data_IF_729137648524
#
_entry.id   IF_729137648524
#
_cell.length_a   1.000
_cell.length_b   1.000
_cell.length_c   1.000
_cell.angle_alpha   90.00
_cell.angle_beta   90.00
_cell.angle_gamma   90.00
#
_symmetry.space_group_name_H-M   'P 1'
#
loop_
_entity.id
_entity.type
_entity.pdbx_description
1 polymer ?
#
# COMPACT_ATOMS: atom_id res chain seq x y z
N UNK A 1 -24.75 -20.45 51.48
CA UNK A 1 -24.97 -19.44 51.97
C UNK A 1 -24.30 -18.01 52.06
N UNK A 2 -23.39 -17.95 53.05
CA UNK A 2 -22.24 -17.09 53.07
C UNK A 2 -21.19 -16.99 52.10
N UNK A 3 -20.65 -17.96 51.38
CA UNK A 3 -20.02 -18.57 50.56
C UNK A 3 -19.84 -18.06 49.57
N UNK A 4 -21.36 -18.35 48.65
CA UNK A 4 -22.02 -18.50 47.42
C UNK A 4 -22.20 -16.76 47.07
N UNK A 5 -22.54 -15.99 48.40
CA UNK A 5 -23.03 -14.27 48.25
C UNK A 5 -21.58 -13.61 48.15
N UNK A 6 -20.42 -14.06 48.62
CA UNK A 6 -18.88 -13.44 48.22
C UNK A 6 -18.50 -13.68 47.12
N UNK A 7 -18.78 -15.19 46.62
CA UNK A 7 -18.14 -15.42 44.95
C UNK A 7 -19.18 -14.63 44.10
N UNK A 8 -20.22 -13.99 44.24
CA UNK A 8 -21.57 -13.57 43.56
C UNK A 8 -20.78 -12.12 43.43
N UNK A 9 -20.50 -11.83 44.38
CA UNK A 9 -20.28 -10.32 44.92
C UNK A 9 -19.02 -9.92 44.56
N UNK A 10 -18.30 -10.96 44.31
CA UNK A 10 -17.00 -10.68 43.40
C UNK A 10 -16.96 -10.81 42.02
N UNK A 11 -17.73 -11.83 41.50
CA UNK A 11 -18.04 -11.57 40.24
C UNK A 11 -18.35 -10.79 39.88
N UNK A 12 -20.00 -9.92 39.96
CA UNK A 12 -20.12 -8.58 39.83
C UNK A 12 -19.24 -7.33 40.38
N UNK A 13 -18.34 -7.78 40.89
CA UNK A 13 -16.91 -6.64 40.95
C UNK A 13 -15.85 -7.12 40.16
N UNK A 14 -15.23 -8.64 39.51
CA UNK A 14 -14.86 -8.73 38.55
C UNK A 14 -15.61 -8.04 37.34
N UNK A 15 -16.79 -8.11 37.12
CA UNK A 15 -17.46 -8.01 36.02
C UNK A 15 -17.74 -6.05 36.08
N UNK A 16 -17.99 -5.51 37.12
CA UNK A 16 -18.08 -4.31 36.68
C UNK A 16 -16.35 -3.74 36.43
N UNK A 17 -15.45 -4.78 36.90
CA UNK A 17 -13.80 -3.69 37.16
C UNK A 17 -13.51 -4.19 35.35
N UNK A 18 -14.19 -5.35 34.40
CA UNK A 18 -13.69 -5.48 33.23
C UNK A 18 -14.59 -4.39 32.07
N UNK A 19 -15.09 -3.66 32.67
CA UNK A 19 -15.60 -2.58 31.73
C UNK A 19 -14.68 -1.31 31.11
N UNK A 20 -13.40 -1.49 30.15
CA UNK A 20 -12.43 -0.67 29.75
C UNK A 20 -13.89 0.25 29.03
N UNK A 21 -13.12 1.84 29.70
CA UNK A 21 -14.07 2.77 28.48
C UNK A 21 -13.95 2.93 27.49
N UNK A 22 -15.46 2.83 26.80
CA UNK A 22 -15.51 3.27 25.73
C UNK A 22 -14.94 3.59 25.29
N UNK A 23 -13.81 3.51 24.01
CA UNK A 23 -13.13 4.54 23.81
C UNK A 23 -13.38 4.56 22.09
N UNK A 24 -13.92 6.24 21.99
CA UNK A 24 -14.00 6.26 20.63
C UNK A 24 -12.99 6.99 19.77
N UNK A 25 -13.14 6.73 17.97
CA UNK A 25 -11.87 6.49 17.55
C UNK A 25 -12.88 7.51 16.28
N UNK A 26 -12.28 8.72 15.53
CA UNK A 26 -12.76 8.95 14.29
C UNK A 26 -12.02 9.14 13.11
N UNK A 27 -12.53 8.90 11.96
CA UNK A 27 -11.89 8.59 10.62
C UNK A 27 -13.07 8.89 9.50
N UNK A 28 -12.31 9.51 8.63
CA UNK A 28 -12.81 9.96 6.94
C UNK A 28 -13.72 9.24 7.20
N UNK A 29 -13.38 7.98 7.00
CA UNK A 29 -14.21 6.71 6.83
C UNK A 29 -13.75 5.33 7.67
N UNK A 30 -15.02 4.55 7.97
CA UNK A 30 -15.14 3.15 8.69
C UNK A 30 -15.74 2.64 7.42
N UNK A 31 -15.01 0.93 7.90
CA UNK A 31 -15.23 0.23 6.57
C UNK A 31 -15.95 -1.04 7.52
N UNK A 32 -16.92 -1.58 7.35
CA UNK A 32 -17.43 -3.06 8.17
C UNK A 32 -16.75 -3.91 7.48
N UNK A 33 -17.47 -5.30 8.20
CA UNK A 33 -16.90 -6.63 7.53
C UNK A 33 -17.49 -6.75 6.23
N UNK A 34 -18.45 -6.32 6.19
CA UNK A 34 -19.19 -6.95 4.92
C UNK A 34 -19.42 -6.24 3.98
N UNK A 35 -18.45 -5.18 4.09
CA UNK A 35 -17.84 -4.07 2.66
C UNK A 35 -17.26 -4.84 1.98
N UNK A 36 -18.29 -4.59 0.58
CA UNK A 36 -17.15 -5.15 -0.43
C UNK A 36 -15.74 -4.33 -0.96
N UNK A 37 -15.34 -4.99 -2.19
CA UNK A 37 -13.92 -4.29 -2.36
C UNK A 37 -14.14 -2.68 -3.00
N UNK A 38 -15.44 -3.20 -3.77
CA UNK A 38 -15.49 -2.18 -4.78
C UNK A 38 -15.87 -0.85 -4.02
N UNK A 39 -16.81 -0.60 -3.07
CA UNK A 39 -17.17 0.18 -2.20
C UNK A 39 -15.60 0.82 -1.48
N UNK A 40 -14.96 -0.09 -0.88
CA UNK A 40 -13.98 0.51 -0.62
C UNK A 40 -12.98 1.66 -1.66
N UNK A 41 -12.58 0.79 -2.83
CA UNK A 41 -11.82 1.29 -3.82
C UNK A 41 -12.70 2.75 -3.91
N UNK A 42 -13.79 2.75 -4.07
CA UNK A 42 -14.89 4.46 -4.67
C UNK A 42 -14.94 5.46 -3.46
N UNK A 43 -14.58 4.85 -2.39
CA UNK A 43 -14.77 5.81 -1.34
C UNK A 43 -13.16 6.01 -1.34
N UNK A 44 -12.33 5.31 -0.84
CA UNK A 44 -10.58 5.67 -0.57
C UNK A 44 -10.20 5.92 -1.81
N UNK A 45 -10.19 5.18 -3.19
CA UNK A 45 -9.03 5.29 -3.75
C UNK A 45 -9.29 5.82 -5.25
N UNK A 46 -10.82 5.72 -5.58
CA UNK A 46 -11.38 6.35 -6.64
C UNK A 46 -10.70 8.03 -7.17
N UNK A 47 -10.79 8.94 -6.00
CA UNK A 47 -10.78 10.38 -5.76
C UNK A 47 -9.21 10.80 -6.26
N UNK A 48 -8.64 9.91 -5.32
CA UNK A 48 -6.69 9.69 -5.66
C UNK A 48 -6.43 9.45 -6.72
N UNK A 49 -6.53 8.46 -7.79
CA UNK A 49 -6.92 8.38 -8.91
C UNK A 49 -7.23 9.08 -9.87
N UNK A 50 -8.59 9.97 -9.78
CA UNK A 50 -8.99 10.51 -10.56
C UNK A 50 -8.06 12.37 -10.44
N UNK A 51 -7.69 12.63 -9.18
CA UNK A 51 -6.55 13.69 -9.18
C UNK A 51 -5.49 13.32 -9.64
N UNK A 52 -4.68 12.05 -9.80
CA UNK A 52 -3.71 11.48 -10.29
C UNK A 52 -3.37 11.78 -11.71
N UNK A 53 -5.04 11.42 -12.50
CA UNK A 53 -5.06 11.35 -13.60
C UNK A 53 -5.63 12.70 -14.28
N UNK A 54 -5.14 13.93 -13.34
CA UNK A 54 -5.29 15.24 -13.76
C UNK A 54 -3.69 16.33 -13.07
N UNK A 55 -2.92 15.09 -13.26
CA UNK A 55 -1.59 15.43 -13.10
C UNK A 55 -1.04 15.59 -11.36
N UNK A 56 -2.26 15.42 -10.32
CA UNK A 56 -1.47 15.52 -9.11
C UNK A 56 -0.54 14.14 -8.46
N UNK A 57 -0.14 14.42 -7.45
CA UNK A 57 0.88 12.79 -6.85
C UNK A 57 -0.51 12.44 -6.29
N UNK A 58 -0.38 11.35 -5.73
CA UNK A 58 -1.10 10.50 -4.94
C UNK A 58 -0.95 9.35 -4.49
N UNK A 59 -1.03 9.13 -3.27
CA UNK A 59 -0.26 7.65 -2.06
C UNK A 59 -1.75 6.97 -1.35
N UNK A 60 -1.90 5.79 -1.82
CA UNK A 60 -2.72 5.25 -1.11
C UNK A 60 -1.92 3.70 -0.49
N UNK A 61 -1.59 4.16 1.48
CA UNK A 61 -1.68 2.91 1.76
C UNK A 61 -2.15 2.05 2.80
N UNK A 62 -1.99 0.45 2.53
CA UNK A 62 -2.48 -0.02 3.22
C UNK A 62 -1.54 -0.06 4.57
N UNK A 63 -2.14 -0.24 5.70
CA UNK A 63 -1.55 -0.16 6.91
C UNK A 63 -2.31 -1.40 8.42
N UNK A 64 -1.71 -1.97 8.96
CA UNK A 64 -2.04 -2.54 9.97
C UNK A 64 -0.97 -4.08 10.26
N UNK A 65 -1.78 -4.41 11.63
CA UNK A 65 -0.75 -6.00 11.78
C UNK A 65 -0.78 -7.03 10.84
N UNK A 66 -0.17 -7.90 11.00
CA UNK A 66 -0.11 -8.92 9.92
C UNK A 66 -1.47 -9.68 10.37
N UNK A 67 -1.69 -10.18 8.79
CA UNK A 67 -3.12 -11.10 9.51
C UNK A 67 -4.59 -9.74 8.98
N UNK A 68 -4.07 -8.39 9.33
CA UNK A 68 -5.75 -7.81 9.17
C UNK A 68 -6.06 -7.58 7.71
N UNK A 69 -5.67 -8.23 6.40
CA UNK A 69 -6.15 -8.13 5.31
C UNK A 69 -5.95 -6.57 4.52
N UNK A 70 -4.35 -5.97 4.87
CA UNK A 70 -4.01 -5.31 3.70
C UNK A 70 -3.34 -5.72 2.49
N UNK A 71 -2.92 -7.00 2.49
CA UNK A 71 -3.09 -6.91 1.14
C UNK A 71 -4.12 -7.44 0.50
N UNK A 72 -5.18 -8.13 0.98
CA UNK A 72 -6.47 -8.66 0.22
C UNK A 72 -6.84 -6.80 0.05
N UNK A 73 -6.82 -6.10 1.04
CA UNK A 73 -7.52 -4.68 0.38
C UNK A 73 -6.66 -4.32 -1.24
N UNK A 74 -5.36 -4.35 -0.83
CA UNK A 74 -4.70 -3.74 -1.80
C UNK A 74 -4.39 -4.43 -3.34
N UNK A 75 -4.53 -6.07 -2.91
CA UNK A 75 -4.06 -6.60 -4.33
C UNK A 75 -6.09 -7.39 -4.70
N UNK A 76 -6.25 -8.02 -3.50
CA UNK A 76 -7.30 -8.99 -3.35
C UNK A 76 -7.32 -9.94 -4.20
N UNK A 77 -8.69 -10.67 -4.31
CA UNK A 77 -8.77 -12.41 -5.53
C UNK A 77 -8.19 -11.43 -6.77
N UNK A 78 -7.26 -11.79 -7.89
CA UNK A 78 -7.11 -11.18 -8.95
C UNK A 78 -8.33 -12.70 -10.22
N UNK A 79 -8.57 -13.86 -9.22
CA UNK A 79 -9.54 -14.05 -10.30
C UNK A 79 -10.71 -13.89 -10.38
N UNK A 80 -11.22 -13.80 -9.44
CA UNK A 80 -12.52 -13.19 -9.03
C UNK A 80 -12.61 -11.56 -8.98
N UNK A 81 -13.09 -11.11 -9.87
CA UNK A 81 -13.19 -9.77 -10.48
C UNK A 81 -14.28 -8.96 -9.42
N UNK A 82 -15.16 -9.01 -8.83
CA UNK A 82 -15.59 -8.84 -7.28
C UNK A 82 -14.75 -8.48 -5.94
N UNK A 83 -13.73 -9.27 -5.71
CA UNK A 83 -12.81 -9.16 -5.15
C UNK A 83 -11.90 -8.89 -5.07
N UNK A 84 -11.36 -8.23 -6.49
CA UNK A 84 -10.05 -7.00 -6.73
C UNK A 84 -10.32 -5.94 -5.94
N UNK A 85 -8.83 -5.96 -5.56
CA UNK A 85 -8.54 -4.85 -4.26
C UNK A 85 -8.28 -3.34 -4.40
N UNK A 86 -7.44 -2.53 -4.43
CA UNK A 86 -7.17 -1.03 -5.29
C UNK A 86 -6.35 -1.08 -6.10
N UNK A 87 -5.45 -2.26 -6.24
CA UNK A 87 -4.71 -1.82 -7.24
C UNK A 87 -5.03 -2.36 -8.77
N UNK A 88 -5.49 -3.58 -8.51
CA UNK A 88 -6.33 -3.92 -10.26
C UNK A 88 -7.50 -2.84 -10.22
N UNK A 89 -8.09 -2.22 -9.48
CA UNK A 89 -9.16 -1.34 -9.73
C UNK A 89 -8.74 -0.26 -10.05
N UNK A 90 -7.17 0.77 -9.72
CA UNK A 90 -6.93 1.30 -10.05
C UNK A 90 -6.21 1.41 -11.61
N UNK A 91 -5.76 -0.08 -12.24
CA UNK A 91 -5.01 -0.34 -13.12
C UNK A 91 -6.32 -0.19 -14.25
N UNK A 92 -7.84 -1.08 -14.16
CA UNK A 92 -8.47 -0.74 -15.21
C UNK A 92 -8.92 0.85 -15.09
N UNK A 93 -9.09 1.94 -13.51
CA UNK A 93 -9.93 2.99 -13.99
C UNK A 93 -8.99 4.03 -14.41
N UNK A 94 -7.51 4.05 -14.67
CA UNK A 94 -6.36 4.69 -15.23
C UNK A 94 -6.57 4.35 -16.90
N UNK A 95 -6.99 3.17 -17.34
CA UNK A 95 -6.63 2.80 -19.32
C UNK A 95 -8.68 3.17 -19.26
N UNK A 96 -9.60 3.07 -18.23
CA UNK A 96 -10.69 3.16 -19.03
C UNK A 96 -10.72 4.83 -19.02
N UNK A 97 -10.20 5.58 -18.24
CA UNK A 97 -10.00 7.36 -18.53
C UNK A 97 -9.51 7.49 -19.47
N UNK A 98 -8.07 6.69 -19.99
CA UNK A 98 -7.42 6.75 -21.43
C UNK A 98 -8.57 6.84 -22.55
N UNK A 99 -9.07 5.52 -22.66
CA UNK A 99 -10.04 4.82 -23.82
C UNK A 99 -11.37 6.26 -23.77
N UNK A 100 -11.35 6.62 -22.65
CA UNK A 100 -12.96 7.87 -22.89
C UNK A 100 -12.11 9.36 -23.45
N UNK A 101 -11.09 9.22 -23.12
CA UNK A 101 -10.39 10.94 -23.00
C UNK A 101 -10.49 11.28 -25.20
N UNK A 102 -10.44 12.34 -25.09
CA UNK A 102 -11.00 12.77 -26.64
C UNK A 102 -9.68 12.55 -27.44
N UNK A 103 -9.70 13.01 -28.64
CA UNK A 103 -8.34 12.72 -29.99
C UNK A 103 -6.99 13.29 -29.14
N UNK A 104 -7.42 14.60 -28.87
CA UNK A 104 -6.17 16.37 -28.71
C UNK A 104 -5.63 15.74 -27.36
N UNK A 105 -5.53 14.52 -26.57
CA UNK A 105 -4.82 14.40 -25.45
C UNK A 105 -4.05 12.93 -25.48
N UNK A 106 -3.01 13.01 -25.45
CA UNK A 106 -2.08 11.65 -25.30
C UNK A 106 -1.35 11.41 -24.36
N UNK A 107 -1.38 9.85 -23.86
CA UNK A 107 -1.08 9.68 -22.77
C UNK A 107 0.38 9.00 -22.91
N UNK A 108 1.29 8.87 -21.79
CA UNK A 108 2.54 8.21 -21.70
C UNK A 108 2.13 7.16 -20.19
N UNK A 109 1.50 5.96 -19.88
CA UNK A 109 1.97 5.38 -18.53
C UNK A 109 3.11 4.37 -18.68
N UNK A 110 4.17 5.38 -16.91
CA UNK A 110 4.96 4.43 -16.84
C UNK A 110 4.89 3.45 -15.53
N UNK A 111 5.19 2.19 -15.52
CA UNK A 111 5.25 1.65 -13.98
C UNK A 111 6.47 1.21 -13.37
N UNK A 112 6.92 1.03 -12.06
CA UNK A 112 7.87 0.85 -11.15
C UNK A 112 7.47 -0.04 -9.98
N UNK A 113 8.22 -1.18 -9.98
CA UNK A 113 7.70 -2.22 -8.52
C UNK A 113 9.34 -2.66 -7.50
N UNK A 114 9.02 -1.80 -6.39
CA UNK A 114 10.23 -1.68 -5.47
C UNK A 114 9.44 -2.47 -4.21
N UNK A 115 10.07 -3.26 -3.16
CA UNK A 115 10.60 -3.78 -2.33
C UNK A 115 11.62 -3.01 -1.65
N UNK A 116 10.94 -3.41 0.02
CA UNK A 116 12.03 -2.72 0.92
C UNK A 116 12.42 -4.16 1.64
N UNK A 117 12.94 -4.88 1.87
CA UNK A 117 13.19 -6.52 2.78
C UNK A 117 14.42 -6.32 3.37
N UNK A 118 14.31 -6.32 4.58
CA UNK A 118 15.26 -5.85 5.35
C UNK A 118 16.76 -4.53 5.49
N UNK A 119 15.48 -3.58 5.61
CA UNK A 119 16.54 -2.29 4.74
C UNK A 119 17.23 -2.45 3.44
N UNK A 120 17.02 -3.25 2.67
CA UNK A 120 17.24 -3.43 1.49
C UNK A 120 16.66 -3.12 -0.13
N UNK A 121 16.76 -2.28 -0.47
CA UNK A 121 15.99 -1.65 -1.54
C UNK A 121 15.92 -3.05 -2.52
N UNK A 122 15.01 -3.76 -3.24
CA UNK A 122 14.83 -5.07 -4.28
C UNK A 122 13.93 -4.07 -5.80
N UNK A 123 14.49 -4.39 -6.84
CA UNK A 123 13.54 -3.89 -7.97
C UNK A 123 12.97 -5.04 -8.20
N UNK A 124 11.40 -5.58 -8.08
CA UNK A 124 10.45 -6.58 -8.44
C UNK A 124 10.26 -6.72 -9.74
N UNK A 125 10.68 -5.47 -10.68
CA UNK A 125 10.79 -5.80 -12.27
C UNK A 125 11.98 -6.12 -13.01
N UNK A 126 13.13 -6.14 -12.04
CA UNK A 126 14.18 -6.79 -12.32
C UNK A 126 14.38 -8.42 -12.54
N UNK A 127 14.95 -8.65 -13.55
CA UNK A 127 15.31 -10.16 -14.00
C UNK A 127 15.16 -11.19 -12.87
N UNK A 128 16.01 -10.76 -11.87
CA UNK A 128 16.68 -11.52 -10.83
C UNK A 128 16.02 -11.11 -9.30
N UNK A 129 14.76 -10.13 -9.19
CA UNK A 129 14.34 -9.22 -8.58
C UNK A 129 15.24 -8.76 -7.75
N UNK A 130 16.22 -8.55 -8.45
CA UNK A 130 17.62 -7.26 -7.08
C UNK A 130 18.08 -5.94 -8.06
N UNK A 131 17.53 -5.05 -8.00
CA UNK A 131 18.09 -4.03 -8.51
C UNK A 131 20.08 -3.85 -8.44
N UNK A 132 20.23 -3.13 -9.30
CA UNK A 132 21.75 -2.87 -9.52
C UNK A 132 21.99 -1.72 -8.66
N UNK A 133 22.36 -1.74 -7.87
CA UNK A 133 22.74 -0.51 -6.78
C UNK A 133 21.91 0.73 -6.75
N UNK A 134 20.53 0.06 -6.23
CA UNK A 134 19.82 0.83 -6.11
C UNK A 134 19.63 2.01 -4.87
N UNK A 135 19.31 2.87 -5.28
CA UNK A 135 20.03 4.46 -4.24
C UNK A 135 18.81 5.10 -3.89
N UNK A 136 18.39 5.36 -2.48
CA UNK A 136 17.84 6.58 -2.55
C UNK A 136 18.20 8.12 -2.64
N UNK A 137 17.72 8.68 -3.34
CA UNK A 137 18.04 10.65 -3.55
C UNK A 137 17.27 11.12 -3.63
N UNK A 138 17.38 12.69 -3.77
CA UNK A 138 16.55 13.87 -3.40
C UNK A 138 16.89 14.78 -4.50
N UNK A 139 15.87 15.26 -5.16
CA UNK A 139 16.01 16.37 -6.11
C UNK A 139 14.96 17.54 -5.90
N UNK A 140 15.17 18.50 -6.08
CA UNK A 140 13.78 20.06 -5.30
C UNK A 140 13.30 19.63 -6.24
N UNK A 141 12.91 19.46 -7.73
CA UNK A 141 12.07 19.49 -8.79
C UNK A 141 11.53 18.11 -8.82
N UNK A 142 11.59 16.87 -7.95
CA UNK A 142 11.39 15.86 -8.23
C UNK A 142 10.59 15.00 -7.16
N UNK A 143 11.03 15.75 -5.38
CA UNK A 143 11.21 14.91 -4.36
C UNK A 143 12.33 13.93 -4.32
N UNK A 144 12.15 13.02 -3.60
CA UNK A 144 12.61 11.42 -3.17
C UNK A 144 12.31 10.84 -4.41
N UNK A 145 13.06 10.23 -4.50
CA UNK A 145 12.88 8.88 -5.46
C UNK A 145 13.84 7.97 -5.28
N UNK A 146 14.11 6.59 -6.05
CA UNK A 146 15.21 5.20 -6.24
C UNK A 146 16.04 5.64 -7.56
N UNK A 147 17.19 5.93 -7.45
CA UNK A 147 18.18 6.47 -9.19
C UNK A 147 18.39 4.29 -9.06
N UNK A 148 18.50 3.87 -10.36
CA UNK A 148 18.19 2.71 -10.91
C UNK A 148 17.21 1.68 -10.64
N UNK A 149 15.98 2.47 -10.71
CA UNK A 149 14.62 1.59 -10.22
C UNK A 149 14.28 1.69 -11.94
N UNK A 150 13.55 0.28 -12.04
CA UNK A 150 13.16 -0.06 -13.59
C UNK A 150 11.62 0.55 -13.66
N UNK A 151 11.62 1.56 -14.71
CA UNK A 151 10.58 2.55 -15.46
C UNK A 151 9.98 1.67 -16.34
N UNK A 152 8.82 1.10 -16.53
CA UNK A 152 8.63 0.44 -17.51
C UNK A 152 7.57 0.74 -18.06
N UNK A 153 7.52 1.44 -19.59
CA UNK A 153 6.22 1.80 -20.33
C UNK A 153 4.96 0.80 -20.40
N UNK A 154 3.94 0.94 -20.03
CA UNK A 154 2.52 0.38 -20.72
C UNK A 154 1.88 0.85 -21.58
N UNK A 155 0.81 -0.11 -22.52
CA UNK A 155 0.04 0.18 -23.20
C UNK A 155 -1.59 -0.53 -22.63
N UNK A 156 -1.76 -1.10 -21.71
CA UNK A 156 -3.06 -1.66 -20.83
C UNK A 156 -2.81 -1.95 -19.87
N UNK A 157 -3.76 -1.78 -18.96
CA UNK A 157 -4.28 -2.24 -17.73
C UNK A 157 -3.55 -3.49 -17.51
N UNK A 158 -4.24 -4.72 -18.46
CA UNK A 158 -3.69 -6.11 -18.68
C UNK A 158 -1.97 -6.61 -18.86
N UNK A 159 -1.67 -5.28 -18.93
CA UNK A 159 0.41 -4.94 -19.23
C UNK A 159 0.92 -4.71 -17.62
N UNK A 160 -0.14 -4.27 -17.09
CA UNK A 160 0.63 -3.55 -15.61
C UNK A 160 0.12 -4.69 -14.65
N UNK A 161 -1.33 -5.75 -15.06
CA UNK A 161 -1.53 -6.87 -14.08
C UNK A 161 -0.30 -7.85 -14.30
N UNK A 162 0.00 -8.34 -15.20
CA UNK A 162 1.25 -9.13 -15.92
C UNK A 162 2.50 -8.91 -14.72
N UNK A 163 3.08 -7.40 -15.08
CA UNK A 163 3.70 -6.78 -14.29
C UNK A 163 3.85 -7.29 -12.86
N UNK A 164 2.74 -7.25 -12.30
CA UNK A 164 2.62 -6.53 -10.79
C UNK A 164 2.31 -8.34 -10.40
N UNK A 165 2.27 -9.60 -11.49
CA UNK A 165 2.37 -10.74 -11.24
C UNK A 165 3.46 -11.27 -11.02
N UNK A 166 4.46 -11.09 -12.08
CA UNK A 166 5.69 -11.12 -12.03
C UNK A 166 6.65 -10.41 -10.76
N UNK A 167 5.89 -9.65 -10.48
CA UNK A 167 6.92 -8.60 -9.47
C UNK A 167 6.72 -9.39 -8.22
N UNK A 168 5.69 -10.25 -7.86
CA UNK A 168 4.62 -10.82 -6.90
C UNK A 168 5.35 -12.29 -7.23
N UNK A 169 6.11 -12.44 -7.96
CA UNK A 169 6.54 -14.06 -8.25
C UNK A 169 7.63 -13.87 -7.28
N UNK A 170 9.13 -12.50 -8.02
CA UNK A 170 10.08 -12.11 -7.65
C UNK A 170 10.32 -11.96 -6.11
N UNK A 171 8.77 -11.20 -5.66
CA UNK A 171 8.61 -11.28 -3.99
C UNK A 171 8.51 -11.99 -3.65
N UNK A 172 8.19 -13.47 -3.61
CA UNK A 172 7.97 -14.54 -3.20
C UNK A 172 9.29 -15.47 -3.17
N UNK A 173 10.02 -15.64 -4.23
CA UNK A 173 10.69 -16.05 -4.33
C UNK A 173 12.00 -15.60 -3.16
N UNK A 174 12.49 -13.97 -2.97
CA UNK A 174 13.05 -13.48 -2.11
C UNK A 174 12.56 -14.08 -0.18
N UNK A 175 11.58 -14.18 -0.31
CA UNK A 175 11.17 -14.86 0.75
C UNK A 175 11.28 -16.02 1.08
N UNK A 176 10.94 -16.78 0.20
CA UNK A 176 11.43 -18.51 0.35
C UNK A 176 12.88 -19.05 0.91
N UNK A 177 14.28 -17.70 0.48
CA UNK A 177 15.40 -18.00 0.26
C UNK A 177 15.54 -17.40 2.30
N UNK A 178 14.78 -17.04 2.92
CA UNK A 178 14.99 -16.49 4.50
C UNK A 178 14.23 -16.34 5.01
N UNK A 179 12.67 -17.12 4.80
CA UNK A 179 11.75 -16.69 6.09
C UNK A 179 10.19 -16.49 5.44
N UNK A 180 9.39 -16.62 5.70
CA UNK A 180 8.64 -16.37 5.23
C UNK A 180 7.49 -14.72 5.19
N UNK A 181 6.55 -14.49 4.49
CA UNK A 181 5.62 -13.76 4.15
C UNK A 181 5.88 -12.08 4.04
N UNK A 182 4.86 -11.72 3.21
CA UNK A 182 4.83 -10.41 2.94
C UNK A 182 4.52 -9.15 4.03
N UNK A 183 4.36 -10.45 5.60
CA UNK A 183 4.47 -9.15 6.99
C UNK A 183 5.63 -8.64 7.52
N UNK A 184 6.55 -8.69 6.60
CA UNK A 184 8.53 -8.78 6.44
C UNK A 184 8.68 -7.44 5.77
N UNK A 185 8.11 -7.38 4.40
CA UNK A 185 8.53 -6.41 3.69
C UNK A 185 7.83 -5.61 2.85
N UNK A 186 7.97 -4.01 2.93
CA UNK A 186 6.99 -2.89 2.38
C UNK A 186 7.03 -3.15 0.65
N UNK A 187 5.65 -3.05 0.01
CA UNK A 187 6.10 -2.82 -1.30
C UNK A 187 5.47 -1.63 -2.04
N UNK A 188 5.78 -0.99 -2.59
CA UNK A 188 5.69 -0.09 -3.59
C UNK A 188 5.23 -0.23 -4.77
N UNK A 189 3.86 -0.49 -5.23
CA UNK A 189 3.82 -0.49 -6.77
C UNK A 189 3.57 1.17 -7.39
N UNK A 190 4.40 1.76 -8.43
CA UNK A 190 4.22 3.20 -8.61
C UNK A 190 3.57 3.03 -10.50
N UNK A 191 2.43 3.94 -10.34
CA UNK A 191 2.05 3.98 -11.43
C UNK A 191 2.83 5.79 -11.90
N UNK A 192 2.98 6.08 -12.84
CA UNK A 192 3.41 8.13 -13.33
C UNK A 192 2.69 7.80 -14.75
N UNK A 193 1.45 8.39 -14.99
CA UNK A 193 0.83 9.00 -15.91
C UNK A 193 1.00 10.15 -16.47
N UNK A 194 1.85 10.61 -17.54
CA UNK A 194 1.98 11.95 -18.44
C UNK A 194 0.78 11.85 -19.15
N UNK A 195 0.03 13.19 -19.35
CA UNK A 195 -0.48 13.20 -20.49
C UNK A 195 -0.35 14.88 -20.75
N UNK A 196 -0.57 14.79 -22.75
CA UNK A 196 -0.30 15.80 -22.97
C UNK A 196 -1.15 16.64 -23.63
N UNK A 197 -2.23 17.83 -23.52
CA UNK A 197 -3.30 18.20 -24.21
C UNK A 197 -2.61 19.73 -24.71
N UNK A 198 -2.96 19.97 -25.91
CA UNK A 198 -2.74 20.93 -27.14
C UNK A 198 -1.17 21.66 -26.26
N UNK A 199 -0.13 20.99 -26.30
CA UNK A 199 1.25 21.22 -26.08
C UNK A 199 1.27 21.44 -24.28
N UNK A 200 0.28 21.14 -23.44
CA UNK A 200 0.40 21.41 -21.91
C UNK A 200 0.85 19.93 -21.41
N UNK A 201 1.86 19.94 -20.94
CA UNK A 201 2.22 18.65 -20.41
C UNK A 201 2.33 18.63 -18.73
N UNK A 202 1.01 17.73 -18.44
CA UNK A 202 1.08 17.30 -16.78
C UNK A 202 1.34 15.84 -16.38
N UNK A 203 2.23 15.86 -15.45
CA UNK A 203 2.53 14.38 -15.12
C UNK A 203 1.61 14.17 -13.67
N UNK A 204 1.17 12.98 -13.64
CA UNK A 204 0.72 12.43 -12.17
C UNK A 204 1.43 11.50 -11.80
N UNK A 205 1.05 11.49 -10.58
CA UNK A 205 2.25 9.87 -9.57
C UNK A 205 1.44 9.22 -8.76
N UNK A 206 1.04 8.01 -8.94
CA UNK A 206 -0.02 7.16 -8.06
C UNK A 206 0.96 6.12 -7.48
N UNK A 207 0.96 6.09 -5.83
CA UNK A 207 2.08 5.26 -4.91
C UNK A 207 0.73 4.24 -4.39
N UNK A 208 1.18 3.25 -4.91
CA UNK A 208 0.35 2.06 -4.34
C UNK A 208 0.78 0.99 -3.11
N UNK A 209 0.79 1.40 -1.65
CA UNK A 209 1.90 1.07 -0.97
C UNK A 209 1.36 0.09 0.02
N UNK A 210 1.55 -1.16 -0.06
CA UNK A 210 1.64 -2.68 1.19
C UNK A 210 3.03 -2.63 2.08
N UNK A 211 2.48 -1.85 3.32
CA UNK A 211 3.45 -1.90 4.50
C UNK A 211 3.33 -3.28 5.08
N UNK A 212 4.50 -3.66 5.53
CA UNK A 212 4.82 -4.80 6.69
C UNK A 212 4.09 -4.72 7.90
N UNK A 213 4.05 -5.58 8.54
CA UNK A 213 3.06 -5.50 9.54
C UNK A 213 3.81 -4.80 10.56
N UNK A 214 2.81 -4.26 11.43
CA UNK A 214 2.96 -3.46 12.46
C UNK A 214 3.40 -3.82 13.52
N UNK A 215 3.44 -5.02 13.95
CA UNK A 215 3.74 -5.54 15.31
C UNK A 215 5.03 -5.30 15.82
N UNK A 216 4.77 -4.69 17.38
CA UNK A 216 6.08 -4.67 18.01
C UNK A 216 6.89 -5.82 18.29
N UNK A 217 7.98 -5.82 17.75
CA UNK A 217 8.84 -7.01 17.67
C UNK A 217 9.51 -7.05 19.66
N UNK A 218 8.70 -6.51 20.60
CA UNK A 218 8.68 -6.60 21.94
C UNK A 218 8.16 -8.19 22.72
N UNK A 219 7.35 -8.99 21.42
CA UNK A 219 6.68 -10.24 22.10
C UNK A 219 7.52 -11.14 21.06
N UNK A 220 8.40 -10.89 20.47
CA UNK A 220 9.66 -11.80 20.38
C UNK A 220 10.70 -11.57 20.70
N UNK A 221 11.15 -12.75 21.59
CA UNK A 221 12.36 -12.75 22.77
C UNK A 221 13.56 -12.15 22.90
N UNK A 222 13.83 -11.83 21.51
CA UNK A 222 14.74 -11.42 20.93
C UNK A 222 15.56 -10.24 21.63
N UNK A 223 15.84 -10.80 23.00
CA UNK A 223 16.47 -9.64 23.70
C UNK A 223 18.13 -10.00 22.96
N UNK A 224 18.66 -8.25 22.63
CA UNK A 224 19.76 -8.14 21.96
C UNK A 224 20.02 -7.43 20.49
N UNK A 225 19.11 -7.37 19.33
CA UNK A 225 19.39 -6.33 19.05
C UNK A 225 18.95 -4.77 19.24
N UNK A 226 19.34 -3.98 19.79
CA UNK A 226 19.29 -2.74 19.55
C UNK A 226 18.47 -2.08 18.61
N UNK A 227 17.41 -1.30 19.08
CA UNK A 227 17.22 -0.19 17.91
C UNK A 227 17.49 0.23 16.79
N UNK A 228 17.91 -0.29 15.76
CA UNK A 228 18.39 -0.79 13.81
C UNK A 228 16.93 0.58 13.82
N UNK A 229 17.04 2.02 13.93
CA UNK A 229 16.09 3.26 13.27
C UNK A 229 15.75 2.25 11.82
N UNK A 230 15.16 2.32 11.69
CA UNK A 230 14.42 1.96 10.32
C UNK A 230 14.79 2.96 8.58
N UNK A 231 15.43 3.28 8.68
CA UNK A 231 16.39 4.50 7.50
C UNK A 231 15.41 4.12 6.28
N UNK A 232 15.32 3.13 5.61
CA UNK A 232 15.33 3.43 4.32
C UNK A 232 13.83 3.14 4.81
N UNK A 233 13.10 2.34 5.39
CA UNK A 233 11.32 2.02 5.38
C UNK A 233 11.18 3.84 5.89
N UNK A 234 11.28 4.47 6.62
CA UNK A 234 11.40 5.91 6.87
C UNK A 234 11.56 7.10 5.78
N UNK A 235 12.73 6.36 4.92
CA UNK A 235 12.97 7.49 3.43
C UNK A 235 11.88 7.00 2.74
N UNK A 236 11.57 5.82 2.43
CA UNK A 236 10.54 5.02 1.78
C UNK A 236 9.05 5.66 1.73
N UNK A 237 8.43 5.66 3.04
CA UNK A 237 7.71 6.65 3.58
C UNK A 237 7.76 7.80 2.81
N UNK A 238 8.58 8.58 3.15
CA UNK A 238 8.89 9.89 2.54
C UNK A 238 9.24 10.34 1.34
N UNK A 239 9.64 9.01 -0.16
CA UNK A 239 9.43 8.87 -1.13
C UNK A 239 8.26 8.97 -1.45
N UNK A 240 7.10 8.19 -0.41
CA UNK A 240 5.63 8.06 -0.98
C UNK A 240 5.02 9.17 -1.09
N UNK A 241 6.08 10.79 -0.58
CA UNK A 241 5.27 11.93 0.00
C UNK A 241 6.04 12.97 -0.27
N UNK A 242 5.28 13.36 -1.86
CA UNK A 242 5.75 14.43 -2.45
C UNK A 242 4.98 15.67 -2.35
N UNK A 243 5.31 17.21 -2.08
CA UNK A 243 4.73 18.15 -1.88
C UNK A 243 3.31 18.64 -1.97
N UNK A 244 2.56 18.03 -3.02
CA UNK A 244 1.07 17.77 -3.37
C UNK A 244 0.51 17.06 -3.49
N UNK A 245 -0.10 16.19 -2.37
CA UNK A 245 -0.84 14.69 -1.96
C UNK A 245 -2.20 14.92 -1.31
N UNK A 246 -3.23 14.62 -2.07
CA UNK A 246 -4.31 14.35 -1.28
C UNK A 246 -3.63 12.78 -0.62
N UNK A 247 -4.73 12.96 0.64
CA UNK A 247 -4.03 11.55 1.88
C UNK A 247 -5.35 11.09 1.49
N UNK A 248 -5.39 9.61 1.86
CA UNK A 248 -6.02 8.23 2.39
C UNK A 248 -5.23 7.97 3.40
N UNK A 249 -5.78 7.20 4.38
CA UNK A 249 -4.99 6.31 5.39
C UNK A 249 -6.04 5.35 5.82
N UNK A 250 -6.63 4.01 4.93
CA UNK A 250 -7.22 3.09 5.62
C UNK A 250 -7.01 2.55 6.99
N UNK A 251 -8.23 2.16 7.57
CA UNK A 251 -8.56 1.13 8.33
C UNK A 251 -10.13 0.14 8.25
N UNK A 252 -9.59 -0.94 7.70
CA UNK A 252 -10.73 -1.86 7.22
C UNK A 252 -10.50 -2.98 9.12
N UNK A 253 -12.03 -2.42 9.45
CA UNK A 253 -11.94 -3.69 10.88
C UNK A 253 -12.01 -5.11 10.37
N UNK A 254 -11.22 -5.70 10.64
CA UNK A 254 -11.33 -7.22 10.04
C UNK A 254 -11.72 -8.19 11.65
#
# INVERSE_FOLDING_TARGET
MISELANFLAFLYFIYYLQEPRRTFFFDAVFPEDCDQMRVYNVAARPIVENVLKGYNGTIFAYGQTGTGKTFTMTGDLERPELQGIIPNSFAHIFDHIAKCQQDTTFLVRVSYLEIYNEELRDLLAKDGHGTNLEIKEKPDIGVYVKNLISIIVGSASQMQKLMEFGNKNRKVGATQMNEESSRSHAMFSVTVESSERGMVTQGKLHLVDLAGSERQSKTGAVGERLKVHKNSFSFVKCSYNKKVHRVSFFRLS
#
